data_IF_718676466361
#
_entry.id   IF_718676466361
#
_cell.length_a   1.000
_cell.length_b   1.000
_cell.length_c   1.000
_cell.angle_alpha   90.00
_cell.angle_beta   90.00
_cell.angle_gamma   90.00
#
_symmetry.space_group_name_H-M   'P 1'
#
loop_
_entity.id
_entity.type
_entity.pdbx_description
1 polymer ?
#
# COMPACT_ATOMS: atom_id res chain seq x y z
N UNK A 1 -3.36 20.47 -6.04
CA UNK A 1 -2.68 19.31 -5.05
C UNK A 1 -2.84 19.46 -3.84
N UNK A 2 -3.68 18.62 -3.03
CA UNK A 2 -4.21 18.57 -1.60
C UNK A 2 -3.08 17.30 -0.83
N UNK A 3 -2.14 18.01 -0.11
CA UNK A 3 -1.42 17.10 0.59
C UNK A 3 -1.87 17.13 2.43
N UNK A 4 -1.71 15.42 2.42
CA UNK A 4 -2.05 15.12 4.19
C UNK A 4 -1.08 14.53 4.05
N UNK A 5 -1.12 14.64 5.93
CA UNK A 5 0.07 13.60 7.04
C UNK A 5 -0.98 12.69 7.11
N UNK A 6 -0.41 11.34 6.41
CA UNK A 6 -1.20 10.35 6.63
C UNK A 6 -1.09 10.00 7.95
N UNK A 7 0.66 9.73 8.46
CA UNK A 7 1.03 9.33 9.96
C UNK A 7 2.15 10.39 10.41
N UNK A 8 2.29 10.48 11.68
CA UNK A 8 3.36 10.67 11.98
C UNK A 8 3.97 9.60 13.00
N UNK A 9 5.51 8.78 13.30
CA UNK A 9 6.16 8.39 13.99
C UNK A 9 6.61 8.73 14.50
N UNK A 10 7.13 8.51 16.13
CA UNK A 10 8.23 9.05 16.65
C UNK A 10 8.78 7.62 17.45
N UNK A 11 10.14 7.36 16.90
CA UNK A 11 10.69 6.40 16.70
C UNK A 11 12.54 7.08 18.18
N UNK A 12 13.31 5.95 18.23
CA UNK A 12 14.46 6.62 18.95
C UNK A 12 15.27 7.56 18.08
N UNK A 13 15.46 7.56 16.77
CA UNK A 13 16.01 7.93 15.25
C UNK A 13 15.29 9.24 15.16
N UNK A 14 14.25 9.48 15.94
CA UNK A 14 13.57 10.68 15.72
C UNK A 14 12.30 11.08 15.02
N UNK A 15 11.69 11.38 14.55
CA UNK A 15 10.13 12.07 13.76
C UNK A 15 10.29 11.47 12.68
N UNK A 16 9.19 10.66 12.33
CA UNK A 16 8.65 10.03 11.07
C UNK A 16 7.57 10.68 10.61
N UNK A 17 7.71 11.28 9.32
CA UNK A 17 6.30 11.32 8.98
C UNK A 17 6.07 11.22 7.52
N UNK A 18 4.69 10.48 7.48
CA UNK A 18 4.31 9.51 6.25
C UNK A 18 3.30 10.76 6.07
N UNK A 19 3.50 11.31 4.26
CA UNK A 19 2.57 12.36 3.66
C UNK A 19 2.51 11.79 2.21
N UNK A 20 0.37 12.00 2.05
CA UNK A 20 0.42 11.77 0.71
C UNK A 20 -0.16 12.52 0.09
N UNK A 21 0.13 12.76 -0.89
CA UNK A 21 -0.68 13.90 -2.06
C UNK A 21 -1.09 13.54 -3.16
N UNK A 22 -2.05 13.94 -3.65
CA UNK A 22 -3.16 13.85 -4.79
C UNK A 22 -3.29 15.17 -5.31
N UNK A 23 -3.11 14.78 -6.60
CA UNK A 23 -3.32 15.86 -7.69
C UNK A 23 -5.15 16.00 -7.90
N UNK A 24 -5.83 14.97 -7.59
CA UNK A 24 -7.19 14.78 -8.12
C UNK A 24 -8.24 15.46 -6.77
N UNK A 25 -9.31 16.74 -6.81
CA UNK A 25 -9.70 17.08 -5.57
C UNK A 25 -11.09 16.89 -5.98
N UNK A 26 -11.74 15.97 -7.27
CA UNK A 26 -12.69 15.09 -7.59
C UNK A 26 -12.56 13.53 -7.66
N UNK A 27 -11.73 13.07 -6.81
CA UNK A 27 -11.77 11.57 -7.02
C UNK A 27 -12.30 10.60 -6.28
N UNK A 28 -13.47 11.35 -5.84
CA UNK A 28 -15.21 10.62 -5.50
C UNK A 28 -15.82 10.27 -6.49
N UNK A 29 -15.50 11.15 -7.95
CA UNK A 29 -16.67 10.95 -9.37
C UNK A 29 -16.34 10.02 -10.11
N UNK A 30 -16.22 8.85 -10.27
CA UNK A 30 -16.88 7.70 -11.33
C UNK A 30 -16.32 7.84 -12.46
N UNK A 31 -15.94 9.51 -13.04
CA UNK A 31 -15.84 9.50 -14.78
C UNK A 31 -15.02 10.30 -15.59
N UNK A 32 -13.84 10.36 -14.21
CA UNK A 32 -12.91 11.02 -15.28
C UNK A 32 -11.62 9.95 -15.88
N UNK A 33 -11.33 10.69 -17.17
CA UNK A 33 -10.72 10.49 -17.98
C UNK A 33 -9.24 10.01 -17.24
N UNK A 34 -8.66 10.96 -17.10
CA UNK A 34 -7.23 10.86 -15.91
C UNK A 34 -7.51 10.51 -14.48
N UNK A 35 -7.07 9.54 -13.73
CA UNK A 35 -7.32 8.61 -12.55
C UNK A 35 -6.02 10.02 -11.56
N UNK A 36 -5.63 11.15 -12.04
CA UNK A 36 -5.41 11.91 -11.39
C UNK A 36 -3.26 11.49 -10.71
N UNK A 37 -2.40 11.73 -10.24
CA UNK A 37 -1.24 11.59 -9.46
C UNK A 37 -1.07 11.48 -8.09
N UNK A 38 -0.95 10.73 -8.05
CA UNK A 38 -0.76 10.33 -6.39
C UNK A 38 1.08 10.59 -6.00
N UNK A 39 1.48 11.31 -5.16
CA UNK A 39 2.92 11.48 -4.70
C UNK A 39 3.04 10.62 -2.92
N UNK A 40 3.72 10.18 -2.69
CA UNK A 40 4.05 9.37 -1.57
C UNK A 40 5.80 10.22 -1.23
N UNK A 41 5.30 10.53 0.24
CA UNK A 41 6.64 11.43 0.83
C UNK A 41 7.21 10.92 2.28
N UNK A 42 8.38 10.39 2.71
CA UNK A 42 8.37 10.02 3.72
C UNK A 42 9.76 10.83 4.33
N UNK A 43 9.17 11.30 5.11
CA UNK A 43 10.24 12.76 5.80
C UNK A 43 10.58 12.37 7.10
N UNK A 44 11.85 13.09 7.42
CA UNK A 44 12.66 12.87 8.44
C UNK A 44 12.28 14.66 9.82
N UNK A 45 12.31 14.38 10.84
CA UNK A 45 12.64 16.01 11.23
C UNK A 45 13.60 15.44 12.82
N UNK A 46 14.27 16.30 12.09
CA UNK A 46 15.71 16.20 13.35
C UNK A 46 15.09 17.23 14.69
N UNK A 47 16.23 17.13 15.34
CA UNK A 47 16.09 17.93 16.98
C UNK A 47 16.04 19.84 16.93
N UNK A 48 16.32 19.37 15.54
CA UNK A 48 16.39 21.73 15.14
C UNK A 48 15.52 21.56 14.18
N UNK A 49 14.78 20.81 14.00
CA UNK A 49 13.21 21.15 13.89
C UNK A 49 13.56 20.91 11.88
N UNK A 50 14.57 20.39 11.43
CA UNK A 50 14.62 20.55 9.88
C UNK A 50 14.38 19.67 9.69
N UNK A 51 13.74 19.52 8.49
CA UNK A 51 12.68 18.60 7.50
C UNK A 51 13.55 18.52 6.13
N UNK A 52 14.02 17.07 6.42
CA UNK A 52 14.76 16.04 5.45
C UNK A 52 13.55 15.01 4.85
N UNK A 53 13.86 15.11 3.25
CA UNK A 53 12.86 14.00 2.59
C UNK A 53 13.80 12.33 2.45
N UNK A 54 13.57 12.15 3.10
CA UNK A 54 14.23 10.50 3.27
C UNK A 54 13.94 9.60 2.55
N UNK A 55 12.97 9.15 1.95
CA UNK A 55 12.43 8.66 0.45
C UNK A 55 10.45 9.62 -0.23
N UNK A 56 10.88 9.00 -1.54
CA UNK A 56 9.86 10.04 -2.26
C UNK A 56 9.84 9.01 -3.49
N UNK A 57 7.82 8.93 -3.79
CA UNK A 57 7.78 9.14 -5.07
C UNK A 57 7.00 9.43 -5.59
N UNK A 58 7.02 10.22 -6.77
CA UNK A 58 6.46 11.12 -7.38
C UNK A 58 5.32 10.27 -8.55
N UNK A 59 4.47 11.00 -8.73
CA UNK A 59 3.78 10.67 -9.43
C UNK A 59 3.28 9.21 -9.93
N UNK A 60 2.51 8.51 -9.24
CA UNK A 60 2.07 7.30 -9.10
C UNK A 60 0.98 7.08 -10.18
N UNK A 61 1.52 6.40 -11.40
CA UNK A 61 0.07 6.14 -12.39
C UNK A 61 -0.55 4.83 -11.76
N UNK A 62 -1.51 5.04 -10.72
CA UNK A 62 -1.93 4.11 -9.92
C UNK A 62 -3.66 4.59 -9.89
N UNK A 63 -4.84 3.81 -10.51
CA UNK A 63 -6.00 4.19 -9.58
C UNK A 63 -6.94 2.91 -9.95
N UNK A 64 -8.19 3.22 -9.27
CA UNK A 64 -9.41 2.38 -9.47
C UNK A 64 -10.64 3.48 -10.09
N UNK A 65 -10.99 2.57 -11.37
CA UNK A 65 -12.38 3.39 -12.05
C UNK A 65 -12.60 5.14 -11.60
N UNK A 66 -11.64 6.01 -12.14
CA UNK A 66 -11.64 7.39 -11.94
C UNK A 66 -10.97 8.23 -10.29
N UNK A 67 -10.83 6.99 -9.77
CA UNK A 67 -9.63 7.57 -8.60
C UNK A 67 -8.55 6.69 -9.08
N UNK A 68 -7.44 7.66 -8.25
CA UNK A 68 -5.93 7.54 -8.45
C UNK A 68 -5.86 6.40 -7.30
N UNK A 69 -6.76 6.46 -6.38
CA UNK A 69 -6.05 5.29 -5.60
C UNK A 69 -5.67 5.47 -4.19
N UNK A 70 -6.38 7.11 -4.08
CA UNK A 70 -5.34 7.68 -3.12
C UNK A 70 -6.63 7.89 -1.48
N UNK A 71 -8.06 7.77 -2.18
CA UNK A 71 -9.03 8.12 -0.84
C UNK A 71 -8.85 6.42 -0.09
N UNK A 72 -8.82 5.27 -0.80
CA UNK A 72 -9.17 4.20 0.15
C UNK A 72 -7.59 3.55 0.32
N UNK A 73 -6.29 4.48 0.03
CA UNK A 73 -4.94 4.32 0.76
C UNK A 73 -5.36 4.49 2.85
N UNK A 74 -4.69 3.24 3.05
CA UNK A 74 -4.50 3.07 4.93
C UNK A 74 -2.80 2.94 5.25
N UNK A 75 -2.27 4.05 5.98
CA UNK A 75 -1.60 3.74 6.54
C UNK A 75 -1.27 2.54 7.74
N UNK A 76 -0.80 1.39 7.71
CA UNK A 76 -0.59 0.66 8.54
C UNK A 76 1.09 -0.07 8.79
N UNK A 77 1.21 -0.20 9.43
CA UNK A 77 2.30 -0.69 10.08
C UNK A 77 2.96 -1.75 9.78
N UNK A 78 3.87 -2.05 8.63
CA UNK A 78 4.43 -3.23 7.68
C UNK A 78 5.67 -3.66 8.82
N UNK A 79 6.36 -2.99 9.86
CA UNK A 79 7.32 -3.66 10.48
C UNK A 79 7.54 -2.76 11.91
N UNK A 80 8.47 -3.21 12.61
CA UNK A 80 8.35 -2.67 13.97
C UNK A 80 8.33 -1.15 14.21
N UNK A 81 9.54 -0.20 13.51
CA UNK A 81 9.61 1.01 12.90
C UNK A 81 9.38 1.38 11.83
N UNK A 82 8.34 0.75 10.97
CA UNK A 82 7.99 0.80 9.46
C UNK A 82 6.45 0.84 9.66
N UNK A 83 5.89 1.91 8.71
CA UNK A 83 4.83 2.02 7.90
C UNK A 83 4.94 2.10 6.42
N UNK A 84 3.41 1.89 6.04
CA UNK A 84 3.14 1.77 4.38
C UNK A 84 1.73 2.19 4.05
N UNK A 85 1.71 2.64 2.89
CA UNK A 85 0.41 3.00 2.30
C UNK A 85 -0.46 1.49 1.65
N UNK A 86 -1.20 1.32 2.20
CA UNK A 86 -1.91 0.06 2.02
C UNK A 86 -3.32 1.01 0.96
N UNK A 87 -3.35 0.49 -0.62
CA UNK A 87 -4.51 0.81 -0.71
C UNK A 87 -5.01 -0.72 -1.95
N UNK A 88 -5.94 -0.32 -3.26
CA UNK A 88 -6.18 -1.13 -4.37
C UNK A 88 -6.07 -0.48 -5.05
N UNK A 89 -5.84 -0.79 -6.18
CA UNK A 89 -5.58 -0.83 -7.70
C UNK A 89 -6.18 -1.92 -8.86
N UNK A 90 -6.92 -1.44 -10.04
CA UNK A 90 -7.71 -2.11 -10.93
C UNK A 90 -9.18 -1.46 -11.40
N UNK A 91 -9.64 -2.13 -11.60
CA UNK A 91 -11.25 -1.62 -12.60
C UNK A 91 -12.25 -2.91 -12.52
N UNK A 92 -12.66 -2.70 -13.52
CA UNK A 92 -14.10 -3.63 -14.30
C UNK A 92 -13.95 -3.65 -15.38
N UNK A 93 -14.20 -5.23 -15.83
CA UNK A 93 -13.16 -5.57 -17.37
C UNK A 93 -14.60 -6.41 -17.90
N UNK A 94 -15.73 -5.71 -18.66
CA UNK A 94 -16.67 -6.41 -19.15
C UNK A 94 -17.60 -6.96 -17.61
N UNK A 95 -17.48 -6.58 -16.98
CA UNK A 95 -18.91 -6.46 -15.78
C UNK A 95 -17.79 -7.90 -14.60
N UNK A 96 -16.69 -7.76 -14.98
CA UNK A 96 -15.51 -8.52 -14.09
C UNK A 96 -14.64 -7.69 -13.31
N UNK A 97 -14.81 -7.49 -11.85
CA UNK A 97 -13.80 -6.92 -11.10
C UNK A 97 -12.62 -7.44 -10.91
N UNK A 98 -11.51 -6.76 -11.39
CA UNK A 98 -10.04 -7.20 -11.07
C UNK A 98 -9.29 -6.21 -10.40
N UNK A 99 -9.04 -6.43 -9.41
CA UNK A 99 -8.06 -6.06 -8.18
C UNK A 99 -7.14 -6.27 -7.63
N UNK A 100 -6.00 -5.28 -7.38
CA UNK A 100 -5.01 -5.53 -6.63
C UNK A 100 -4.43 -5.06 -5.13
N UNK A 101 -3.70 -5.77 -4.30
CA UNK A 101 -3.22 -4.72 -3.16
C UNK A 101 -2.01 -4.31 -4.00
N UNK A 102 -1.59 -2.48 -3.58
CA UNK A 102 -0.70 -1.96 -3.59
C UNK A 102 -0.10 -1.51 -2.08
N UNK A 103 0.84 -2.30 -1.91
CA UNK A 103 1.29 -1.66 -0.39
C UNK A 103 2.55 -0.57 -1.06
N UNK A 104 2.64 0.35 -0.66
CA UNK A 104 3.81 0.82 -1.14
C UNK A 104 4.79 1.29 0.53
N UNK A 105 5.72 0.74 0.25
CA UNK A 105 6.60 1.01 1.60
C UNK A 105 7.57 2.13 1.36
N UNK A 106 8.31 2.92 2.10
CA UNK A 106 9.86 3.40 1.99
C UNK A 106 10.89 2.53 2.48
N UNK A 107 11.61 1.91 1.45
CA UNK A 107 13.01 1.33 1.39
C UNK A 107 14.45 2.13 0.76
N UNK A 108 15.06 2.35 1.84
CA UNK A 108 16.47 3.32 2.03
C UNK A 108 15.37 4.42 1.53
N UNK A 109 15.87 5.05 0.48
CA UNK A 109 15.77 6.71 -0.57
C UNK A 109 14.50 6.64 -1.42
N UNK A 110 14.01 5.48 -1.19
CA UNK A 110 12.86 5.00 -2.52
C UNK A 110 11.42 4.69 -1.41
N UNK A 111 10.50 4.72 -2.17
CA UNK A 111 9.35 4.07 -1.87
C UNK A 111 9.00 3.24 -2.86
N UNK A 112 8.48 2.09 -2.42
CA UNK A 112 8.28 0.89 -3.36
C UNK A 112 6.75 0.04 -3.38
N UNK A 113 5.91 -0.72 -4.31
CA UNK A 113 5.26 -1.07 -4.33
C UNK A 113 6.21 -2.72 -3.73
N UNK A 114 5.71 -3.37 -2.76
CA UNK A 114 5.94 -4.34 -2.23
C UNK A 114 5.18 -5.30 -2.33
N UNK A 115 3.80 -5.44 -2.79
CA UNK A 115 2.94 -5.84 -2.87
C UNK A 115 2.11 -7.00 -4.37
N UNK A 116 2.30 -7.50 -4.84
CA UNK A 116 1.96 -8.46 -5.94
C UNK A 116 0.67 -8.94 -5.99
N UNK A 117 -0.32 -9.02 -5.03
CA UNK A 117 -1.37 -9.84 -4.27
C UNK A 117 -2.38 -9.65 -4.89
N UNK A 118 -3.10 -10.26 -5.58
CA UNK A 118 -4.39 -9.70 -6.10
C UNK A 118 -5.73 -9.77 -4.83
N UNK A 119 -6.23 -9.20 -5.09
CA UNK A 119 -7.56 -8.93 -4.29
C UNK A 119 -8.88 -9.68 -4.73
N UNK A 120 -8.58 -9.71 -6.19
CA UNK A 120 -10.22 -9.88 -6.62
C UNK A 120 -9.27 -10.58 -8.02
N UNK A 121 -8.89 -11.81 -8.42
CA UNK A 121 -8.77 -12.18 -10.00
C UNK A 121 -9.85 -12.30 -10.95
N UNK A 122 -9.10 -12.11 -12.94
CA UNK A 122 -10.04 -12.66 -13.65
C UNK A 122 -10.32 -13.90 -13.82
N UNK A 123 -9.30 -14.69 -13.07
CA UNK A 123 -9.85 -16.44 -13.42
C UNK A 123 -10.47 -16.95 -12.27
N UNK A 124 -10.76 -16.56 -10.96
CA UNK A 124 -11.58 -16.77 -9.83
C UNK A 124 -12.19 -15.43 -9.31
N UNK A 125 -13.32 -14.98 -9.75
CA UNK A 125 -14.02 -13.47 -9.46
C UNK A 125 -15.02 -13.90 -8.30
N UNK A 126 -15.14 -14.78 -8.22
CA UNK A 126 -16.11 -14.96 -7.25
C UNK A 126 -14.91 -15.61 -5.86
N UNK A 127 -13.91 -15.27 -5.74
CA UNK A 127 -12.78 -15.13 -4.80
C UNK A 127 -12.15 -13.92 -4.11
N UNK A 128 -12.26 -14.13 -3.58
CA UNK A 128 -11.52 -12.60 -2.47
C UNK A 128 -10.08 -12.92 -1.92
N UNK A 129 -9.18 -12.03 -1.96
CA UNK A 129 -7.91 -12.47 -0.87
C UNK A 129 -8.42 -11.61 -0.04
N UNK A 130 -7.94 -11.12 1.62
CA UNK A 130 -8.03 -10.63 2.24
C UNK A 130 -6.73 -10.24 2.88
N UNK A 131 -5.73 -9.52 3.01
CA UNK A 131 -4.42 -9.26 3.58
C UNK A 131 -4.46 -8.59 4.87
N UNK A 132 -4.00 -9.42 5.71
CA UNK A 132 -3.78 -8.31 7.27
C UNK A 132 -1.94 -8.23 7.16
N UNK A 133 -1.73 -7.77 8.02
CA UNK A 133 0.10 -7.86 8.76
C UNK A 133 -0.20 -8.04 9.90
N UNK A 134 0.70 -9.57 10.28
CA UNK A 134 0.70 -10.66 11.24
C UNK A 134 1.36 -9.54 12.19
N UNK A 135 1.65 -8.87 13.42
CA UNK A 135 2.83 -7.80 13.77
C UNK A 135 3.42 -8.91 14.80
N UNK A 136 2.42 -10.06 15.43
CA UNK A 136 3.55 -10.70 16.27
C UNK A 136 4.14 -11.95 15.50
N UNK A 137 4.05 -11.97 14.10
CA UNK A 137 5.05 -12.99 13.36
C UNK A 137 6.52 -12.45 13.09
N UNK A 138 6.86 -13.39 12.73
CA UNK A 138 8.90 -12.99 12.12
C UNK A 138 9.34 -12.43 11.16
N UNK A 139 9.59 -11.52 11.89
CA UNK A 139 10.23 -10.07 11.30
C UNK A 139 11.21 -10.28 10.13
N UNK A 140 11.14 -9.96 8.70
CA UNK A 140 12.01 -10.52 7.93
C UNK A 140 12.84 -8.85 7.13
N UNK A 141 13.82 -8.64 7.37
CA UNK A 141 14.19 -7.35 6.96
C UNK A 141 13.31 -6.07 6.79
N UNK A 142 12.99 -5.96 8.41
CA UNK A 142 12.00 -5.23 9.10
C UNK A 142 10.99 -4.74 8.64
N UNK A 143 10.31 -6.29 8.06
CA UNK A 143 8.94 -6.45 7.70
C UNK A 143 8.24 -7.45 8.75
N UNK A 144 6.98 -7.00 8.39
CA UNK A 144 6.37 -8.30 9.22
C UNK A 144 5.60 -9.09 8.01
N UNK A 145 5.91 -10.35 8.56
CA UNK A 145 4.70 -11.25 7.61
C UNK A 145 3.45 -10.67 7.24
N UNK A 146 2.64 -10.96 6.16
CA UNK A 146 1.16 -10.97 5.87
C UNK A 146 0.12 -12.25 6.08
N UNK A 147 -0.51 -11.80 6.58
CA UNK A 147 -1.68 -13.40 6.52
C UNK A 147 -2.29 -12.65 5.55
N UNK A 148 -1.99 -13.89 4.63
CA UNK A 148 -3.44 -13.92 3.42
C UNK A 148 -4.56 -14.96 3.91
N UNK A 149 -5.75 -14.52 3.27
CA UNK A 149 -6.64 -15.16 3.59
C UNK A 149 -7.62 -15.14 2.36
N UNK A 150 -7.75 -16.41 1.35
CA UNK A 150 -8.32 -16.70 0.60
C UNK A 150 -10.03 -17.18 0.84
N UNK A 151 -10.93 -16.74 0.14
CA UNK A 151 -12.56 -16.58 0.43
C UNK A 151 -12.72 -16.81 -0.61
N UNK A 152 -14.02 -17.73 -0.74
CA UNK A 152 -15.35 -18.06 -1.53
C UNK A 152 -16.74 -17.79 -1.00
N UNK A 153 -17.27 -15.97 -1.18
CA UNK A 153 -18.21 -16.06 0.29
C UNK A 153 -17.44 -15.94 1.76
N UNK A 154 -18.38 -16.85 2.41
CA UNK A 154 -17.91 -16.51 3.97
C UNK A 154 -17.11 -17.76 3.90
N UNK A 155 -16.82 -18.67 3.28
CA UNK A 155 -15.94 -19.86 3.14
C UNK A 155 -14.69 -19.34 3.44
N UNK A 156 -13.93 -19.57 3.71
CA UNK A 156 -12.24 -19.44 3.95
C UNK A 156 -11.44 -20.92 3.19
N UNK A 157 -11.12 -20.70 2.15
CA UNK A 157 -10.62 -21.60 1.07
C UNK A 157 -8.86 -21.69 1.99
N UNK A 158 -7.93 -20.92 2.21
CA UNK A 158 -6.80 -21.02 2.74
C UNK A 158 -7.17 -19.97 3.32
N UNK A 159 -6.25 -20.31 4.56
CA UNK A 159 -5.09 -19.20 4.98
C UNK A 159 -3.50 -19.19 5.34
N UNK A 160 -2.53 -18.47 4.62
CA UNK A 160 -1.27 -18.00 4.60
C UNK A 160 -0.36 -16.95 4.90
N UNK A 161 0.62 -17.40 5.99
CA UNK A 161 1.98 -16.53 5.92
C UNK A 161 2.65 -16.23 4.82
N UNK A 162 2.61 -15.19 4.43
CA UNK A 162 4.00 -14.74 3.38
C UNK A 162 5.32 -13.71 4.20
N UNK A 163 6.12 -14.27 4.17
CA UNK A 163 7.15 -13.77 4.52
C UNK A 163 7.87 -12.33 3.46
N UNK A 164 7.86 -11.51 3.96
CA UNK A 164 8.83 -10.69 2.81
C UNK A 164 9.95 -11.35 2.54
N UNK A 165 10.42 -10.99 1.11
CA UNK A 165 11.04 -11.68 0.15
C UNK A 165 12.68 -10.58 -0.17
N UNK A 166 13.35 -10.12 1.12
CA UNK A 166 14.69 -8.93 0.76
C UNK A 166 15.10 -9.03 -0.59
N UNK A 167 15.57 -10.55 -1.15
CA UNK A 167 16.34 -10.73 -2.48
C UNK A 167 15.34 -10.36 -3.33
N UNK A 168 14.32 -10.28 -3.86
CA UNK A 168 12.85 -9.65 -4.45
C UNK A 168 12.15 -8.17 -4.08
N UNK A 169 12.60 -8.10 -2.57
CA UNK A 169 12.18 -7.04 -2.52
C UNK A 169 10.54 -6.41 -2.63
N UNK A 170 9.82 -7.95 -2.42
CA UNK A 170 8.59 -7.82 -2.20
C UNK A 170 7.91 -8.92 -1.37
N UNK A 171 6.83 -9.14 -1.20
CA UNK A 171 6.05 -10.22 -0.34
C UNK A 171 5.49 -11.42 -1.87
N UNK A 172 6.39 -12.16 -2.16
CA UNK A 172 6.14 -13.31 -2.93
C UNK A 172 4.79 -13.83 -2.97
N UNK A 173 3.95 -13.57 -4.39
CA UNK A 173 2.68 -14.25 -4.19
C UNK A 173 2.30 -15.34 -5.60
N UNK A 174 2.51 -16.87 -5.16
CA UNK A 174 2.33 -17.66 -6.61
C UNK A 174 0.71 -17.96 -5.78
N UNK A 175 -0.24 -18.23 -6.94
CA UNK A 175 -1.61 -18.46 -6.66
C UNK A 175 -1.62 -20.16 -6.54
#
# INVERSE_FOLDING_TARGET
MIGAVSKVSSDADGVKVYVQSHSDPQAEIYSQVDPGLEGLFFVGLDADKKVTVLASKRAIDMGQAGDCGCLDAKVIQVGPARYGWLSTTGGVWQGVQVTRYSLQVPLGSEIRDVSGIPRVSENTPDERIDLNVKSDGKVAAGMYPLEITRKRGDNVLETRLVSYDEAKGIYPWSP
#
